data_IF_265192615803
#
_entry.id   IF_265192615803
#
_cell.length_a   1.000
_cell.length_b   1.000
_cell.length_c   1.000
_cell.angle_alpha   90.00
_cell.angle_beta   90.00
_cell.angle_gamma   90.00
#
_symmetry.space_group_name_H-M   'P 1'
#
loop_
_entity.id
_entity.type
_entity.pdbx_description
1 polymer ?
#
# COMPACT_ATOMS: atom_id res chain seq x y z
N UNK A 1 -27.66 11.64 -1.35
CA UNK A 1 -26.48 11.69 -0.46
C UNK A 1 -26.03 10.85 0.75
N UNK A 2 -27.18 10.61 1.52
CA UNK A 2 -27.19 9.93 2.36
C UNK A 2 -27.19 8.64 2.15
N UNK A 3 -27.71 7.85 1.17
CA UNK A 3 -27.76 6.66 0.68
C UNK A 3 -26.09 6.27 -0.37
N UNK A 4 -25.78 7.42 -0.84
CA UNK A 4 -24.30 6.89 -1.20
C UNK A 4 -23.63 7.00 0.03
N UNK A 5 -23.52 7.32 1.20
CA UNK A 5 -22.58 7.24 2.08
C UNK A 5 -22.81 6.11 2.63
N UNK A 6 -23.83 5.74 3.16
CA UNK A 6 -24.08 4.28 3.73
C UNK A 6 -23.82 2.66 2.82
N UNK A 7 -24.49 2.92 1.66
CA UNK A 7 -23.65 2.20 0.34
C UNK A 7 -21.98 2.16 0.62
N UNK A 8 -21.51 3.38 0.36
CA UNK A 8 -20.20 2.94 0.44
C UNK A 8 -19.07 2.54 1.82
N UNK A 9 -20.16 3.06 3.01
CA UNK A 9 -19.54 2.43 4.39
C UNK A 9 -19.84 0.59 4.39
N UNK A 10 -21.03 0.23 3.47
CA UNK A 10 -21.36 -1.12 3.64
C UNK A 10 -20.31 -2.01 2.47
N UNK A 11 -20.01 -1.71 1.51
CA UNK A 11 -18.60 -1.73 0.12
C UNK A 11 -17.61 -1.85 1.22
N UNK A 12 -17.25 -0.98 1.91
CA UNK A 12 -15.94 -0.96 2.58
C UNK A 12 -15.95 -1.78 3.69
N UNK A 13 -17.19 -1.89 4.21
CA UNK A 13 -17.10 -3.25 5.31
C UNK A 13 -16.91 -4.59 4.70
N UNK A 14 -17.58 -5.06 3.69
CA UNK A 14 -17.23 -6.42 2.88
C UNK A 14 -15.95 -6.68 2.80
N UNK A 15 -15.46 -5.23 1.69
CA UNK A 15 -14.37 -5.71 1.02
C UNK A 15 -12.74 -4.86 1.74
N UNK A 16 -13.04 -5.25 3.33
CA UNK A 16 -11.73 -4.66 3.91
C UNK A 16 -10.25 -4.59 2.94
N UNK A 17 -10.11 -5.78 2.57
CA UNK A 17 -8.65 -5.95 1.65
C UNK A 17 -8.57 -4.88 0.39
N UNK A 18 -9.86 -3.94 0.20
CA UNK A 18 -9.74 -3.68 -1.08
C UNK A 18 -9.64 -1.58 -0.28
N UNK A 19 -9.20 -1.71 0.97
CA UNK A 19 -9.11 -0.43 1.16
C UNK A 19 -8.61 0.95 0.63
N UNK A 20 -7.72 0.52 -0.38
CA UNK A 20 -6.60 1.30 -1.53
C UNK A 20 -8.00 1.81 -2.64
N UNK A 21 -8.68 1.00 -2.51
CA UNK A 21 -9.56 1.00 -4.47
C UNK A 21 -10.51 2.04 -4.17
N UNK A 22 -10.67 3.26 -4.52
CA UNK A 22 -11.68 4.12 -4.50
C UNK A 22 -13.07 3.41 -5.27
N UNK A 23 -14.13 3.96 -4.75
CA UNK A 23 -15.11 3.93 -5.00
C UNK A 23 -16.07 5.09 -5.63
N UNK A 24 -16.80 4.74 -6.96
CA UNK A 24 -17.45 5.80 -7.63
C UNK A 24 -19.14 4.80 -7.74
N UNK A 25 -19.96 5.92 -7.43
CA UNK A 25 -21.12 5.33 -8.08
C UNK A 25 -21.81 6.17 -9.50
N UNK A 26 -22.35 5.50 -10.41
CA UNK A 26 -22.57 5.71 -11.47
C UNK A 26 -23.89 5.37 -12.09
N UNK A 27 -24.44 6.00 -13.39
CA UNK A 27 -26.02 5.90 -13.50
C UNK A 27 -25.59 5.43 -15.07
N UNK A 28 -25.43 4.09 -15.31
CA UNK A 28 -25.95 3.60 -17.02
C UNK A 28 -26.84 4.53 -17.83
N UNK A 29 -28.02 4.59 -17.40
CA UNK A 29 -29.62 5.34 -17.50
C UNK A 29 -29.25 7.04 -18.01
N UNK A 30 -28.91 7.17 -16.87
CA UNK A 30 -29.22 8.35 -17.15
C UNK A 30 -27.57 9.43 -16.93
N UNK A 31 -26.46 8.18 -17.20
CA UNK A 31 -25.47 8.63 -17.46
C UNK A 31 -24.88 9.59 -16.61
N UNK A 32 -25.50 9.36 -15.08
CA UNK A 32 -24.50 10.53 -13.91
C UNK A 32 -22.90 10.08 -13.82
N UNK A 33 -22.24 10.55 -13.92
CA UNK A 33 -21.08 10.54 -13.26
C UNK A 33 -20.06 9.83 -13.91
N UNK A 34 -20.79 9.44 -14.92
CA UNK A 34 -19.75 8.57 -15.89
C UNK A 34 -18.55 9.15 -16.38
N UNK A 35 -18.57 10.50 -16.28
CA UNK A 35 -17.44 11.25 -16.82
C UNK A 35 -15.97 11.16 -16.17
N UNK A 36 -16.21 10.37 -14.62
CA UNK A 36 -15.49 10.70 -13.83
C UNK A 36 -14.86 8.84 -13.72
N UNK A 37 -14.95 8.20 -14.64
CA UNK A 37 -14.49 7.05 -14.81
C UNK A 37 -12.73 7.58 -15.66
N UNK A 38 -12.97 7.66 -16.09
CA UNK A 38 -11.63 8.03 -17.39
C UNK A 38 -10.83 8.67 -16.32
N UNK A 39 -10.69 9.84 -16.10
CA UNK A 39 -10.17 10.76 -14.88
C UNK A 39 -9.48 9.78 -13.58
N UNK A 40 -10.19 8.74 -13.27
CA UNK A 40 -10.14 8.11 -12.22
C UNK A 40 -9.14 6.88 -12.42
N UNK A 41 -9.29 6.38 -14.08
CA UNK A 41 -8.64 5.17 -14.49
C UNK A 41 -7.34 5.84 -14.98
N UNK A 42 -7.35 6.99 -15.02
CA UNK A 42 -5.58 7.89 -15.31
C UNK A 42 -5.18 8.17 -14.12
N UNK A 43 -5.80 8.22 -13.19
CA UNK A 43 -5.01 8.81 -12.00
C UNK A 43 -4.21 7.53 -11.28
N UNK A 44 -5.26 6.68 -11.17
CA UNK A 44 -5.13 4.68 -10.35
C UNK A 44 -3.79 4.38 -11.68
N UNK A 45 -3.81 4.50 -12.92
CA UNK A 45 -2.44 3.98 -13.75
C UNK A 45 -1.51 5.02 -13.61
N UNK A 46 -1.48 5.76 -13.23
CA UNK A 46 -0.29 6.66 -12.89
C UNK A 46 0.08 6.55 -11.91
N UNK A 47 -0.92 6.42 -10.60
CA UNK A 47 0.08 5.22 -9.35
C UNK A 47 0.97 3.82 -9.34
N UNK A 48 0.71 3.08 -10.69
CA UNK A 48 0.70 2.16 -10.74
C UNK A 48 2.20 1.96 -11.06
N UNK A 49 2.59 3.37 -12.09
CA UNK A 49 3.17 3.68 -12.56
C UNK A 49 4.44 4.12 -12.07
N UNK A 50 4.18 4.52 -10.80
CA UNK A 50 4.92 5.91 -9.83
C UNK A 50 6.26 4.64 -9.38
N UNK A 51 7.72 5.57 -9.93
CA UNK A 51 9.27 5.09 -8.91
C UNK A 51 9.33 5.85 -7.59
N UNK A 52 9.61 4.98 -6.89
CA UNK A 52 10.17 5.91 -5.58
C UNK A 52 11.64 5.61 -5.52
N UNK A 53 12.20 6.64 -5.58
CA UNK A 53 13.79 6.69 -5.25
C UNK A 53 13.92 5.57 -4.49
N UNK A 54 15.30 4.77 -3.59
CA UNK A 54 15.42 4.45 -2.99
C UNK A 54 15.65 4.78 -1.51
N UNK A 55 16.38 6.36 -2.18
CA UNK A 55 16.60 7.14 -0.53
C UNK A 55 15.14 7.47 -0.35
N UNK A 56 14.40 8.13 -0.52
CA UNK A 56 12.89 8.66 -0.15
C UNK A 56 12.27 7.18 0.78
N UNK A 57 12.46 5.78 -0.40
CA UNK A 57 12.22 4.88 0.34
C UNK A 57 12.42 4.44 1.72
N UNK A 58 13.68 4.51 1.99
CA UNK A 58 14.45 4.60 3.09
C UNK A 58 13.71 5.38 4.23
N UNK A 59 13.99 6.74 4.03
CA UNK A 59 13.46 7.66 4.85
C UNK A 59 12.23 7.35 5.48
N UNK A 60 11.15 6.78 4.43
CA UNK A 60 9.78 6.40 5.48
C UNK A 60 9.76 5.16 5.78
N UNK A 61 10.62 3.96 5.30
CA UNK A 61 11.27 2.85 6.02
C UNK A 61 11.42 3.41 7.55
N UNK A 62 12.58 4.00 7.81
CA UNK A 62 13.32 4.37 8.86
C UNK A 62 12.14 5.16 10.46
N UNK A 63 11.44 5.95 9.53
CA UNK A 63 10.76 7.19 10.22
C UNK A 63 9.51 6.00 10.69
N UNK A 64 9.19 4.80 9.74
CA UNK A 64 8.44 3.43 10.38
C UNK A 64 8.91 2.54 11.18
N UNK A 65 9.91 2.32 11.73
CA UNK A 65 10.79 1.65 12.29
C UNK A 65 10.97 2.82 13.65
N UNK A 66 11.07 4.13 13.50
CA UNK A 66 10.45 4.75 14.56
C UNK A 66 9.17 4.87 15.63
N UNK A 67 8.30 4.74 14.63
CA UNK A 67 6.96 4.57 15.06
C UNK A 67 6.42 3.75 15.63
N UNK A 68 6.57 2.52 15.11
CA UNK A 68 6.61 1.24 16.37
C UNK A 68 7.78 0.51 15.42
N UNK A 69 8.81 0.61 16.62
CA UNK A 69 9.92 -0.69 16.17
C UNK A 69 9.65 -2.32 15.90
N UNK A 70 10.55 -2.62 15.19
CA UNK A 70 10.96 -4.12 14.96
C UNK A 70 10.50 -5.08 16.25
N UNK A 71 9.42 -5.80 15.52
CA UNK A 71 9.55 -7.33 16.27
C UNK A 71 10.61 -7.77 16.43
N UNK A 72 10.12 -8.22 18.21
CA UNK A 72 11.35 -9.55 18.58
C UNK A 72 10.64 -10.63 18.74
N UNK A 73 11.30 -11.82 18.18
CA UNK A 73 10.73 -13.20 18.12
C UNK A 73 12.03 -14.18 18.69
N UNK A 74 11.43 -14.91 19.58
CA UNK A 74 12.59 -16.11 20.40
C UNK A 74 13.92 -15.43 20.43
N UNK A 75 14.11 -14.36 21.26
CA UNK A 75 15.06 -13.50 21.60
C UNK A 75 15.72 -13.28 20.41
N UNK A 76 15.57 -13.28 19.33
CA UNK A 76 15.46 -12.36 17.90
C UNK A 76 15.11 -11.39 17.38
N UNK A 77 15.37 -10.19 17.27
CA UNK A 77 14.76 -8.94 16.55
C UNK A 77 14.72 -8.74 14.94
N UNK A 78 13.90 -8.02 14.83
CA UNK A 78 14.18 -7.91 12.87
C UNK A 78 15.12 -6.77 12.77
N UNK A 79 16.05 -7.06 11.53
CA UNK A 79 16.67 -5.96 11.43
C UNK A 79 16.26 -5.24 9.80
N UNK A 80 15.98 -4.56 10.03
CA UNK A 80 15.52 -3.79 8.50
C UNK A 80 16.79 -3.06 7.68
N UNK A 81 17.64 -3.96 6.91
CA UNK A 81 18.52 -2.95 6.45
C UNK A 81 18.19 -2.01 5.51
N UNK A 82 17.75 -2.20 4.35
CA UNK A 82 17.27 -1.40 3.49
C UNK A 82 16.10 -1.69 2.59
N UNK A 83 15.42 -0.83 1.87
CA UNK A 83 14.65 -1.39 0.65
C UNK A 83 14.19 -0.62 -0.37
N UNK A 84 13.61 -1.22 -1.57
CA UNK A 84 14.49 -1.25 -3.24
C UNK A 84 13.01 -1.35 -3.47
N UNK A 85 12.90 -0.42 -4.98
CA UNK A 85 11.25 -1.02 -5.68
C UNK A 85 12.07 -1.81 -6.71
N UNK A 86 11.72 -2.79 -7.08
CA UNK A 86 11.70 -3.53 -7.90
C UNK A 86 10.97 -3.81 -9.02
N UNK A 87 10.13 -3.50 -9.20
CA UNK A 87 9.02 -3.04 -10.41
C UNK A 87 7.82 -2.23 -10.34
N UNK A 88 7.04 -1.72 -11.03
CA UNK A 88 6.15 -1.56 -11.37
C UNK A 88 4.66 -2.22 -11.84
N UNK A 89 3.32 -1.82 -11.84
CA UNK A 89 2.52 -2.14 -12.05
C UNK A 89 2.37 -4.03 -11.33
N UNK A 90 1.70 -4.46 -10.57
CA UNK A 90 1.81 -3.42 -9.32
C UNK A 90 3.44 -2.93 -8.74
N UNK A 91 3.12 -2.02 -8.19
CA UNK A 91 4.46 -1.65 -7.51
C UNK A 91 4.93 -2.57 -6.26
N UNK A 92 5.91 -2.89 -6.76
CA UNK A 92 6.68 -4.12 -5.73
C UNK A 92 8.22 -3.45 -5.10
N UNK A 93 8.01 -3.84 -3.31
CA UNK A 93 9.41 -3.62 -3.16
C UNK A 93 9.98 -4.81 -2.47
N UNK A 94 11.32 -4.11 -2.51
CA UNK A 94 12.03 -6.10 -1.70
C UNK A 94 12.65 -4.80 -0.64
N UNK A 95 12.45 -5.65 0.98
CA UNK A 95 13.19 -5.46 2.36
C UNK A 95 14.05 -6.07 2.63
N UNK A 96 14.58 -5.70 2.65
CA UNK A 96 16.32 -6.74 3.11
C UNK A 96 16.10 -6.63 4.42
N UNK A 97 16.17 -7.28 4.89
CA UNK A 97 15.98 -8.20 6.16
C UNK A 97 17.57 -9.05 7.27
N UNK A 98 17.59 -9.65 8.28
CA UNK A 98 18.35 -10.11 8.81
C UNK A 98 17.72 -11.54 8.52
N UNK A 99 16.94 -11.73 9.18
CA UNK A 99 15.88 -13.06 9.02
C UNK A 99 14.61 -12.85 8.46
N UNK A 100 14.25 -13.56 7.31
CA UNK A 100 13.04 -13.13 6.28
C UNK A 100 11.78 -13.47 7.69
N UNK A 101 11.83 -14.92 8.82
CA UNK A 101 11.04 -15.42 9.32
C UNK A 101 10.60 -14.20 10.24
N UNK A 102 11.21 -13.30 10.73
CA UNK A 102 11.22 -12.39 11.88
C UNK A 102 9.93 -11.62 11.34
N UNK A 103 10.04 -11.04 9.85
CA UNK A 103 9.10 -10.26 9.05
C UNK A 103 7.27 -10.80 9.04
N UNK A 104 6.98 -10.73 10.54
CA UNK A 104 5.64 -10.64 10.62
C UNK A 104 4.58 -10.58 9.70
N UNK A 105 3.38 -11.10 9.36
CA UNK A 105 2.56 -10.44 8.53
C UNK A 105 1.81 -8.94 8.99
N UNK A 106 1.72 -9.02 10.14
CA UNK A 106 1.13 -7.74 10.92
C UNK A 106 2.21 -6.62 11.03
N UNK A 107 3.76 -6.75 10.64
CA UNK A 107 4.70 -5.85 10.67
C UNK A 107 4.50 -6.11 9.22
N UNK A 108 4.29 -6.31 8.09
CA UNK A 108 4.68 -6.27 6.74
C UNK A 108 3.13 -5.67 6.63
N UNK A 109 2.23 -5.44 7.29
CA UNK A 109 1.02 -4.88 6.60
C UNK A 109 0.98 -3.47 7.10
N UNK A 110 1.82 -3.01 8.64
CA UNK A 110 2.19 -1.94 9.05
C UNK A 110 3.31 -1.15 7.96
N UNK A 111 4.19 -1.41 7.53
CA UNK A 111 4.87 -1.11 6.67
C UNK A 111 4.33 -0.90 5.25
N UNK A 112 3.44 -1.35 4.84
CA UNK A 112 2.96 -1.46 3.70
C UNK A 112 1.99 0.21 3.89
N UNK A 113 1.05 -0.27 5.01
CA UNK A 113 0.20 1.41 5.41
C UNK A 113 1.05 2.63 5.38
N UNK A 114 2.42 2.20 6.06
CA UNK A 114 3.09 3.45 6.00
C UNK A 114 4.05 3.84 4.52
N UNK A 115 4.06 2.96 4.11
CA UNK A 115 4.25 3.37 2.10
C UNK A 115 3.58 4.10 1.10
N UNK A 116 1.90 3.56 1.72
CA UNK A 116 0.65 4.07 1.08
C UNK A 116 0.09 5.39 1.87
N UNK A 117 0.56 5.67 2.68
CA UNK A 117 0.70 7.45 3.45
C UNK A 117 1.60 8.24 3.05
N UNK A 118 2.77 7.81 2.81
CA UNK A 118 3.75 8.41 2.21
C UNK A 118 3.57 8.83 0.95
N UNK A 119 3.36 7.90 -0.22
CA UNK A 119 3.34 8.19 -1.59
C UNK A 119 1.88 7.47 -2.22
N UNK A 120 1.25 7.22 -1.19
CA UNK A 120 -0.05 7.45 -1.91
C UNK A 120 -0.62 6.12 -2.37
N UNK A 121 0.02 5.73 -3.65
CA UNK A 121 -0.66 4.64 -4.74
C UNK A 121 -1.87 4.01 -4.58
N UNK A 122 -2.93 5.23 -4.41
CA UNK A 122 -4.43 4.96 -5.07
C UNK A 122 -4.73 4.12 -6.06
N UNK A 123 -5.83 3.21 -5.31
CA UNK A 123 -6.66 2.14 -6.84
C UNK A 123 -5.42 0.86 -7.00
N UNK A 124 -4.23 1.06 -6.70
CA UNK A 124 -3.24 -0.34 -6.54
C UNK A 124 -2.78 -1.00 -5.44
N UNK A 125 -2.38 -2.24 -5.57
CA UNK A 125 -2.23 -3.15 -4.91
C UNK A 125 -1.04 -2.75 -4.46
N UNK A 126 0.02 -2.71 -3.48
CA UNK A 126 1.74 -2.48 -2.79
C UNK A 126 1.58 -3.93 -2.73
N UNK A 127 3.15 -4.12 -3.51
CA UNK A 127 3.83 -5.44 -3.04
C UNK A 127 4.90 -5.58 -2.36
N UNK A 128 4.53 -6.06 -0.80
CA UNK A 128 6.43 -6.05 -0.24
C UNK A 128 6.56 -7.47 -0.25
N UNK A 129 8.21 -7.49 -0.25
CA UNK A 129 8.79 -9.04 -0.42
C UNK A 129 10.41 -8.64 0.85
N UNK A 130 9.61 -9.52 1.79
CA UNK A 130 10.93 -9.90 2.84
C UNK A 130 12.31 -10.68 2.08
N UNK A 131 13.67 -10.23 1.82
CA UNK A 131 14.57 -11.08 1.88
C UNK A 131 15.85 -11.11 2.34
N UNK A 132 16.71 -11.90 3.22
CA UNK A 132 17.55 -12.04 4.01
C UNK A 132 18.66 -10.91 3.11
N UNK A 133 19.38 -10.54 3.83
CA UNK A 133 20.19 -9.96 3.21
C UNK A 133 21.75 -10.77 3.30
N UNK A 134 21.91 -11.05 2.00
CA UNK A 134 23.78 -11.69 1.91
C UNK A 134 24.67 -11.19 2.35
#
# INVERSE_FOLDING_TARGET
LGDVYKRQADIRDQFQFLSYAPIVFVSAKTKQRLNKLPEMIKRISESQNRRISSAVLNDVIMDAIAINPTPTDKGKRLKIFYGTQVSVKPPTFVIFVNEEELMHFSYMRFLENQIRQAFGFEGTPIHLIARKRK
#
